data_IF_597231186979
#
_entry.id   IF_597231186979
#
_cell.length_a   1.000
_cell.length_b   1.000
_cell.length_c   1.000
_cell.angle_alpha   90.00
_cell.angle_beta   90.00
_cell.angle_gamma   90.00
#
_symmetry.space_group_name_H-M   'P 1'
#
loop_
_entity.id
_entity.type
_entity.pdbx_description
1 polymer ?
#
# COMPACT_ATOMS: atom_id res chain seq x y z
N UNK A 1 5.64 -17.96 -4.64
CA UNK A 1 4.86 -18.75 -3.62
C UNK A 1 3.15 -18.71 -4.10
N UNK A 2 2.68 -17.28 -4.52
CA UNK A 2 1.22 -17.08 -4.63
C UNK A 2 0.73 -17.66 -5.57
N UNK A 3 1.56 -17.82 -6.69
CA UNK A 3 1.54 -18.76 -8.12
C UNK A 3 0.73 -20.04 -7.56
N UNK A 4 1.74 -20.38 -7.20
CA UNK A 4 1.70 -22.33 -6.54
C UNK A 4 0.99 -22.69 -5.09
N UNK A 5 0.53 -22.05 -4.35
CA UNK A 5 -0.22 -21.64 -2.94
C UNK A 5 0.73 -22.34 -2.51
N UNK A 6 2.14 -22.68 -2.37
CA UNK A 6 2.92 -23.00 -1.24
C UNK A 6 3.16 -22.35 -0.25
N UNK A 7 2.72 -22.90 0.73
CA UNK A 7 2.80 -22.13 2.38
C UNK A 7 4.26 -22.39 2.90
N UNK A 8 4.52 -21.45 3.67
CA UNK A 8 6.09 -21.20 4.15
C UNK A 8 6.47 -21.83 4.88
N UNK A 9 5.30 -22.78 5.31
CA UNK A 9 6.36 -23.96 6.23
C UNK A 9 6.74 -25.02 5.69
N UNK A 10 5.98 -25.38 4.22
CA UNK A 10 6.35 -26.29 3.03
C UNK A 10 7.94 -26.16 2.49
N UNK A 11 8.51 -24.99 2.72
CA UNK A 11 10.16 -24.67 2.60
C UNK A 11 10.79 -25.86 2.94
N UNK A 12 11.24 -26.69 2.44
CA UNK A 12 12.33 -27.56 2.68
C UNK A 12 13.40 -27.46 1.79
N UNK A 13 14.51 -28.14 2.38
CA UNK A 13 15.99 -28.57 1.87
C UNK A 13 15.75 -29.29 0.92
N UNK A 14 16.66 -29.59 -0.10
CA UNK A 14 16.47 -30.71 -1.02
C UNK A 14 17.23 -31.52 -0.43
N UNK A 15 17.70 -31.79 0.42
CA UNK A 15 17.83 -32.83 1.31
C UNK A 15 16.96 -33.72 2.16
N UNK A 16 15.83 -33.35 2.52
CA UNK A 16 14.68 -33.75 3.02
C UNK A 16 13.90 -34.55 1.81
N UNK A 17 14.25 -34.49 0.72
CA UNK A 17 13.49 -35.22 -0.08
C UNK A 17 14.66 -36.74 -0.96
N UNK A 18 15.82 -35.72 -1.07
CA UNK A 18 16.80 -37.08 -2.00
C UNK A 18 17.92 -37.17 -1.17
N UNK A 19 18.23 -37.10 0.41
CA UNK A 19 18.68 -37.73 1.13
C UNK A 19 20.39 -37.23 0.76
N UNK A 20 20.56 -36.20 -0.24
CA UNK A 20 21.75 -35.96 -1.11
C UNK A 20 22.37 -34.64 -0.14
N UNK A 21 23.70 -34.62 0.32
CA UNK A 21 24.09 -33.24 0.39
C UNK A 21 24.17 -32.24 -0.07
N UNK A 22 22.66 -31.86 -0.97
CA UNK A 22 22.17 -30.48 -1.58
C UNK A 22 21.40 -29.58 -0.82
N UNK A 23 21.69 -28.28 -0.93
CA UNK A 23 22.61 -27.68 -0.91
C UNK A 23 23.57 -27.68 0.04
N UNK A 24 24.71 -27.86 -0.58
CA UNK A 24 25.62 -28.18 0.80
C UNK A 24 26.24 -26.95 1.43
N UNK A 25 26.70 -25.77 0.53
CA UNK A 25 26.87 -24.27 0.86
C UNK A 25 26.03 -23.96 2.06
N UNK A 26 25.06 -23.80 1.82
CA UNK A 26 24.06 -23.25 2.99
C UNK A 26 23.70 -24.26 4.32
N UNK A 27 24.25 -25.32 3.86
CA UNK A 27 24.33 -26.78 5.17
C UNK A 27 25.42 -26.24 5.83
N UNK A 28 26.37 -26.00 5.32
CA UNK A 28 27.44 -25.57 5.37
C UNK A 28 27.89 -24.07 6.85
N UNK A 29 26.83 -23.30 6.27
CA UNK A 29 26.74 -22.18 6.73
C UNK A 29 27.69 -21.10 5.65
N UNK A 30 27.72 -20.99 4.48
CA UNK A 30 28.50 -20.27 3.44
C UNK A 30 27.92 -20.26 2.35
N UNK A 31 27.73 -18.81 2.17
CA UNK A 31 27.89 -17.18 3.09
C UNK A 31 26.84 -17.18 4.01
N UNK A 32 25.66 -18.12 4.18
CA UNK A 32 25.33 -18.10 5.36
C UNK A 32 24.21 -19.46 5.32
N UNK A 33 23.45 -19.34 6.84
CA UNK A 33 22.93 -20.53 6.80
C UNK A 33 21.43 -20.73 6.51
N UNK A 34 20.74 -22.09 6.54
CA UNK A 34 19.34 -22.12 6.24
C UNK A 34 18.58 -21.20 6.70
N UNK A 35 18.61 -21.14 8.54
CA UNK A 35 17.75 -20.12 9.12
C UNK A 35 17.93 -18.74 8.48
N UNK A 36 19.16 -18.18 8.32
CA UNK A 36 19.23 -17.01 7.82
C UNK A 36 18.68 -17.29 6.05
N UNK A 37 19.04 -18.27 5.65
CA UNK A 37 18.07 -18.28 4.60
C UNK A 37 16.43 -18.30 4.75
N UNK A 38 15.30 -18.69 5.27
CA UNK A 38 14.39 -18.72 5.67
C UNK A 38 13.81 -16.94 6.34
N UNK A 39 14.57 -16.76 6.75
CA UNK A 39 14.22 -15.20 7.47
C UNK A 39 14.70 -14.25 6.47
N UNK A 40 15.47 -14.20 5.48
CA UNK A 40 15.03 -13.56 4.33
C UNK A 40 14.21 -13.94 3.58
N UNK A 41 13.82 -15.21 3.28
CA UNK A 41 12.36 -15.50 2.29
C UNK A 41 11.33 -14.73 3.34
N UNK A 42 11.37 -14.85 4.44
CA UNK A 42 10.14 -14.03 5.47
C UNK A 42 10.17 -13.19 5.22
N UNK A 43 11.13 -12.45 5.59
CA UNK A 43 11.47 -10.65 5.29
C UNK A 43 11.13 -10.67 3.73
N UNK A 44 10.84 -11.44 2.65
CA UNK A 44 10.71 -10.73 1.21
C UNK A 44 9.00 -10.76 1.46
N UNK A 45 9.14 -12.24 1.97
CA UNK A 45 6.92 -12.09 2.02
C UNK A 45 6.53 -10.41 2.91
N UNK A 46 7.12 -11.00 3.88
CA UNK A 46 6.65 -9.93 5.09
C UNK A 46 6.54 -8.18 4.39
N UNK A 47 8.04 -7.61 3.59
CA UNK A 47 8.03 -6.58 2.67
C UNK A 47 7.01 -6.70 1.47
N UNK A 48 6.71 -8.00 0.82
CA UNK A 48 5.22 -7.82 -0.04
C UNK A 48 4.27 -7.93 0.57
N UNK A 49 4.08 -8.36 1.13
CA UNK A 49 2.68 -7.56 2.58
C UNK A 49 3.00 -6.77 2.85
N UNK A 50 3.60 -5.55 3.11
CA UNK A 50 3.49 -4.31 3.63
C UNK A 50 3.84 -3.36 3.06
N UNK A 51 3.17 -2.61 2.71
CA UNK A 51 3.23 -0.75 2.35
C UNK A 51 4.26 -0.45 3.42
N UNK A 52 5.26 -0.77 3.94
CA UNK A 52 6.14 0.18 4.97
C UNK A 52 7.35 0.90 4.36
N UNK A 53 6.92 2.32 4.47
CA UNK A 53 7.90 3.17 4.79
C UNK A 53 7.24 3.48 6.18
N UNK A 54 8.23 3.67 7.09
CA UNK A 54 8.18 4.26 8.28
C UNK A 54 6.99 4.97 9.18
N UNK A 55 6.54 5.50 10.01
CA UNK A 55 5.79 6.56 10.17
C UNK A 55 6.89 7.75 10.18
N UNK A 56 6.57 8.51 9.45
CA UNK A 56 7.34 9.84 9.70
C UNK A 56 7.21 10.37 10.62
N UNK A 57 8.19 11.38 11.73
CA UNK A 57 7.15 12.20 12.76
C UNK A 57 6.01 13.09 12.32
N UNK A 58 4.58 12.79 12.68
CA UNK A 58 3.48 13.44 12.23
C UNK A 58 4.11 15.12 12.61
N UNK A 59 3.81 16.01 11.20
CA UNK A 59 3.98 17.21 11.78
C UNK A 59 2.59 17.62 12.25
N UNK A 60 2.92 17.90 13.10
CA UNK A 60 1.26 18.39 14.25
C UNK A 60 0.77 19.75 13.75
N UNK A 61 -0.34 19.44 13.27
CA UNK A 61 -1.02 20.54 12.51
C UNK A 61 -1.73 19.97 10.69
N UNK A 62 -1.01 19.26 10.07
CA UNK A 62 -0.78 18.70 9.09
C UNK A 62 -2.07 17.50 8.70
N UNK A 63 -3.13 17.90 7.95
CA UNK A 63 -4.10 16.84 7.70
C UNK A 63 -4.59 16.08 6.16
N UNK A 64 -4.41 14.51 6.41
CA UNK A 64 -4.03 14.59 5.28
C UNK A 64 -5.66 14.45 3.99
N UNK A 65 -6.10 14.80 3.24
CA UNK A 65 -6.81 14.30 2.14
C UNK A 65 -6.65 13.13 0.84
N UNK A 66 -7.71 12.75 0.91
CA UNK A 66 -7.34 11.91 -0.73
C UNK A 66 -8.27 12.66 -1.67
N UNK A 67 -7.39 12.73 -2.73
CA UNK A 67 -7.63 13.88 -3.71
C UNK A 67 -8.15 12.67 -5.02
N UNK A 68 -8.88 12.75 -5.68
CA UNK A 68 -9.46 11.83 -6.79
C UNK A 68 -9.48 12.64 -8.10
N UNK A 69 -9.60 13.94 -7.62
CA UNK A 69 -9.63 15.03 -9.93
C UNK A 69 -9.91 16.38 -9.00
N UNK A 70 -9.47 16.98 -9.82
CA UNK A 70 -9.54 18.41 -9.87
C UNK A 70 -9.66 18.96 -11.44
N UNK A 71 -11.25 19.71 -10.77
CA UNK A 71 -11.73 19.89 -12.41
C UNK A 71 -11.73 21.24 -12.49
N UNK A 72 -11.55 22.26 -13.76
CA UNK A 72 -12.00 23.48 -13.94
C UNK A 72 -13.42 23.61 -14.10
N UNK A 73 -14.38 23.20 -14.03
CA UNK A 73 -15.60 23.03 -14.69
C UNK A 73 -16.44 22.66 -13.38
N UNK A 74 -17.55 22.94 -12.79
CA UNK A 74 -18.44 23.06 -11.48
C UNK A 74 -18.84 22.01 -12.03
N UNK A 75 -19.73 21.87 -13.26
CA UNK A 75 -20.48 20.26 -13.35
C UNK A 75 -20.07 19.13 -13.25
N UNK A 76 -18.46 19.17 -13.96
CA UNK A 76 -18.13 17.97 -13.89
C UNK A 76 -17.58 17.79 -11.94
N UNK A 77 -16.97 18.27 -11.64
CA UNK A 77 -17.02 18.37 -10.53
C UNK A 77 -17.71 17.94 -9.23
N UNK A 78 -18.88 18.20 -9.69
CA UNK A 78 -20.25 17.93 -8.83
C UNK A 78 -20.76 16.53 -9.37
N UNK A 79 -20.53 16.06 -10.64
CA UNK A 79 -20.68 15.04 -11.11
C UNK A 79 -19.86 13.94 -10.57
N UNK A 80 -18.24 14.49 -10.52
CA UNK A 80 -17.42 13.46 -9.92
C UNK A 80 -17.63 13.16 -8.35
N UNK A 81 -18.32 14.12 -7.36
CA UNK A 81 -19.01 14.22 -6.21
C UNK A 81 -20.04 13.45 -5.69
N UNK A 82 -20.57 13.45 -7.11
CA UNK A 82 -22.04 12.37 -7.23
C UNK A 82 -21.86 11.21 -7.26
N UNK A 83 -20.79 10.88 -7.95
CA UNK A 83 -20.37 9.02 -8.59
C UNK A 83 -19.81 8.94 -7.43
N UNK A 84 -19.25 9.53 -6.36
CA UNK A 84 -18.11 9.25 -5.52
C UNK A 84 -19.37 9.20 -4.40
N UNK A 85 -20.31 9.61 -4.09
CA UNK A 85 -21.57 9.55 -2.97
C UNK A 85 -22.36 8.25 -3.49
N UNK A 86 -22.70 8.03 -4.61
CA UNK A 86 -22.88 6.92 -5.35
C UNK A 86 -22.83 5.59 -5.10
N UNK A 87 -21.37 5.76 -4.71
CA UNK A 87 -20.71 4.83 -4.25
C UNK A 87 -20.44 4.66 -2.58
N UNK A 88 -20.85 5.24 -2.01
CA UNK A 88 -20.96 5.06 -0.93
C UNK A 88 -19.81 5.87 0.09
N UNK A 89 -19.47 6.48 -0.89
CA UNK A 89 -18.11 7.76 -0.45
C UNK A 89 -18.53 8.96 0.16
N UNK A 90 -17.92 9.51 1.06
CA UNK A 90 -18.01 11.07 1.60
C UNK A 90 -16.76 11.37 0.74
N UNK A 91 -17.44 12.61 -0.32
CA UNK A 91 -16.50 13.23 -1.30
C UNK A 91 -16.75 14.96 -1.05
N UNK A 92 -16.11 16.00 -1.04
CA UNK A 92 -16.29 16.96 -0.91
C UNK A 92 -15.21 18.08 -1.88
N UNK A 93 -15.92 19.33 -2.12
CA UNK A 93 -14.68 19.66 -3.66
C UNK A 93 -14.34 21.18 -2.41
N UNK A 94 -13.33 21.66 -2.61
CA UNK A 94 -12.57 22.49 -2.31
C UNK A 94 -11.94 23.44 -3.33
N UNK A 95 -12.10 24.59 -3.51
CA UNK A 95 -11.39 25.19 -4.61
C UNK A 95 -10.15 25.48 -4.24
N UNK A 96 -8.66 25.80 -4.73
CA UNK A 96 -8.01 26.22 -5.09
C UNK A 96 -7.12 26.53 -6.01
N UNK A 97 -6.46 27.75 -6.65
CA UNK A 97 -6.22 28.54 -7.31
C UNK A 97 -6.58 28.32 -8.30
N UNK A 98 -8.17 28.60 -8.64
CA UNK A 98 -9.17 28.17 -9.73
C UNK A 98 -9.32 27.13 -10.17
N UNK A 99 -9.18 25.91 -9.43
CA UNK A 99 -9.61 24.83 -9.76
C UNK A 99 -10.60 23.88 -8.51
N UNK A 100 -11.41 23.63 -9.01
CA UNK A 100 -12.50 22.49 -8.34
C UNK A 100 -11.75 21.09 -7.77
N UNK A 101 -11.20 21.04 -6.56
CA UNK A 101 -10.53 20.12 -6.18
C UNK A 101 -11.51 18.98 -5.82
N UNK A 102 -12.14 17.90 -6.47
CA UNK A 102 -12.57 16.69 -5.18
C UNK A 102 -11.69 15.99 -4.31
N UNK A 103 -12.11 15.53 -2.81
CA UNK A 103 -11.54 15.29 -2.17
C UNK A 103 -12.16 14.27 -0.96
N UNK A 104 -11.50 13.29 -0.40
CA UNK A 104 -12.55 12.45 0.48
C UNK A 104 -11.62 12.55 1.70
N UNK A 105 -12.46 12.37 2.95
CA UNK A 105 -11.80 12.28 4.29
C UNK A 105 -10.77 13.54 4.78
N UNK A 106 -10.50 13.47 5.83
CA UNK A 106 -9.42 14.22 6.04
C UNK A 106 -8.76 13.32 7.35
N UNK A 107 -7.62 12.52 7.34
CA UNK A 107 -7.28 12.24 8.01
C UNK A 107 -5.70 12.93 8.71
N UNK A 108 -6.08 13.20 10.06
CA UNK A 108 -4.80 12.87 10.86
C UNK A 108 -3.42 12.72 10.75
N UNK A 109 -3.40 11.21 9.96
CA UNK A 109 -2.59 9.96 9.96
C UNK A 109 -1.94 10.06 8.22
N UNK A 110 -1.01 10.13 7.59
CA UNK A 110 -0.53 10.07 5.94
C UNK A 110 -1.02 8.61 5.71
N UNK A 111 -0.68 7.46 7.03
CA UNK A 111 -0.75 5.84 6.32
C UNK A 111 -2.45 5.65 6.49
N UNK A 112 -3.28 6.39 7.20
CA UNK A 112 -4.53 6.08 7.10
C UNK A 112 -5.26 6.50 5.27
N UNK A 113 -4.61 7.73 5.14
CA UNK A 113 -4.85 8.46 3.87
C UNK A 113 -4.99 7.39 2.52
N UNK A 114 -3.11 7.28 2.54
CA UNK A 114 -2.54 5.79 1.65
C UNK A 114 -3.72 4.70 1.40
N UNK A 115 -3.70 4.45 2.59
CA UNK A 115 -4.98 3.18 3.00
C UNK A 115 -6.36 3.13 1.89
N UNK A 116 -6.66 4.26 2.44
CA UNK A 116 -8.19 5.26 1.79
C UNK A 116 -7.82 5.05 0.20
N UNK A 117 -6.68 5.81 -0.42
CA UNK A 117 -6.20 6.09 -1.93
C UNK A 117 -6.20 4.68 -2.13
N UNK A 118 -5.21 3.61 -1.72
CA UNK A 118 -5.40 2.69 -2.10
C UNK A 118 -6.45 1.51 -2.52
N UNK A 119 -7.40 1.49 -1.55
CA UNK A 119 -9.15 1.02 -1.77
C UNK A 119 -9.29 1.69 -3.27
N UNK A 120 -8.98 2.92 -3.34
CA UNK A 120 -9.74 3.53 -4.13
C UNK A 120 -9.65 2.88 -5.56
N UNK A 121 -8.16 3.05 -5.79
CA UNK A 121 -7.15 2.72 -6.72
C UNK A 121 -7.59 1.09 -7.14
N UNK A 122 -7.87 0.77 -5.88
CA UNK A 122 -7.90 -1.14 -6.63
C UNK A 122 -9.53 -1.27 -7.09
N UNK A 123 -10.32 -0.06 -7.00
CA UNK A 123 -11.77 0.15 -7.42
C UNK A 123 -12.08 1.28 -8.98
N UNK A 124 -10.71 1.09 -9.12
CA UNK A 124 -9.93 1.78 -10.62
C UNK A 124 -10.95 3.57 -10.52
N UNK A 125 -10.51 3.74 -9.33
CA UNK A 125 -10.64 5.16 -8.84
C UNK A 125 -9.46 5.94 -8.78
N UNK A 126 -8.65 6.53 -10.07
CA UNK A 126 -7.66 7.12 -9.30
C UNK A 126 -7.80 7.85 -8.18
N UNK A 127 -6.97 7.57 -7.04
CA UNK A 127 -6.66 8.45 -5.48
C UNK A 127 -5.66 8.74 -5.29
N UNK A 128 -5.23 10.16 -5.31
CA UNK A 128 -4.13 11.20 -4.62
C UNK A 128 -3.78 11.44 -3.51
N UNK A 129 -3.31 11.15 -2.54
CA UNK A 129 -2.97 11.44 -1.07
C UNK A 129 -2.14 13.12 -1.00
N UNK A 130 -3.02 13.90 -0.80
CA UNK A 130 -2.39 15.76 -0.65
C UNK A 130 -2.58 15.87 0.75
N UNK A 131 -2.03 17.09 1.35
CA UNK A 131 -2.05 17.99 2.28
C UNK A 131 -2.47 18.92 2.12
N UNK A 132 -3.09 19.03 3.39
CA UNK A 132 -4.10 20.09 4.01
C UNK A 132 -3.24 20.70 4.73
N UNK A 133 -1.94 21.11 4.96
CA UNK A 133 -1.75 22.49 5.56
C UNK A 133 -2.39 23.55 5.56
N UNK A 134 -2.33 23.70 6.80
CA UNK A 134 -2.97 25.01 7.45
C UNK A 134 -2.60 26.55 6.78
#
# INVERSE_FOLDING_TARGET
MKQYGVPFCNVVQHNHWSGKDCPRCIRRGEPYDWATFLAKVQGFFAVQAKPETAPQPQAEGVLWAVQTGAYRVRENAQAALAAMKARGYEAYITESGGLLRVQLGAFAARQNAYGYAKKLNEQSIEAFVTQKGN
#
